data_IF_178614531779
#
_entry.id   IF_178614531779
#
_cell.length_a   1.000
_cell.length_b   1.000
_cell.length_c   1.000
_cell.angle_alpha   90.00
_cell.angle_beta   90.00
_cell.angle_gamma   90.00
#
_symmetry.space_group_name_H-M   'P 1'
#
loop_
_entity.id
_entity.type
_entity.pdbx_description
1 polymer ?
#
# COMPACT_ATOMS: atom_id res chain seq x y z
N UNK A 1 -42.95 26.04 -13.36
CA UNK A 1 -42.08 26.56 -13.01
C UNK A 1 -41.33 26.35 -11.76
N UNK A 2 -41.99 27.12 -10.80
CA UNK A 2 -41.53 27.40 -9.48
C UNK A 2 -41.07 26.09 -8.49
N UNK A 3 -42.40 25.33 -9.11
CA UNK A 3 -42.10 23.94 -8.35
C UNK A 3 -41.50 22.57 -8.93
N UNK A 4 -41.02 23.06 -10.17
CA UNK A 4 -40.38 21.81 -10.54
C UNK A 4 -38.66 22.30 -10.37
N UNK A 5 -38.47 24.21 -9.93
CA UNK A 5 -37.01 24.05 -9.48
C UNK A 5 -36.90 23.94 -7.77
N UNK A 6 -38.02 23.99 -7.17
CA UNK A 6 -38.05 23.38 -5.59
C UNK A 6 -37.65 21.86 -5.48
N UNK A 7 -38.40 20.68 -6.30
CA UNK A 7 -37.95 19.63 -6.16
C UNK A 7 -36.82 19.35 -6.92
N UNK A 8 -36.03 19.84 -8.18
CA UNK A 8 -34.82 19.45 -8.52
C UNK A 8 -33.76 19.76 -7.28
N UNK A 9 -33.99 21.41 -6.49
CA UNK A 9 -33.39 21.58 -5.36
C UNK A 9 -33.05 20.58 -4.08
N UNK A 10 -34.05 20.21 -4.13
CA UNK A 10 -34.25 19.50 -3.05
C UNK A 10 -33.37 18.11 -3.30
N UNK A 11 -33.93 17.31 -4.26
CA UNK A 11 -33.34 15.81 -4.78
C UNK A 11 -31.78 16.21 -4.96
N UNK A 12 -31.46 17.25 -5.76
CA UNK A 12 -29.72 17.92 -5.24
C UNK A 12 -29.19 17.80 -4.09
N UNK A 13 -29.78 18.49 -3.23
CA UNK A 13 -29.36 18.47 -1.85
C UNK A 13 -29.35 17.01 -1.01
N UNK A 14 -30.59 16.38 -1.34
CA UNK A 14 -30.95 15.21 -0.67
C UNK A 14 -29.30 14.04 -1.33
N UNK A 15 -29.11 14.27 -2.63
CA UNK A 15 -27.69 13.43 -3.53
C UNK A 15 -26.64 14.01 -2.59
N UNK A 16 -26.66 15.25 -2.21
CA UNK A 16 -25.43 15.66 -1.90
C UNK A 16 -25.06 15.34 -0.53
N UNK A 17 -25.87 15.40 0.64
CA UNK A 17 -26.09 15.29 1.80
C UNK A 17 -26.10 13.06 1.94
N UNK A 18 -26.39 12.73 1.02
CA UNK A 18 -25.96 10.96 1.02
C UNK A 18 -24.32 10.94 0.79
N UNK A 19 -23.94 11.72 -0.33
CA UNK A 19 -22.31 11.46 -0.66
C UNK A 19 -22.07 11.93 0.47
N UNK A 20 -22.01 13.15 1.33
CA UNK A 20 -21.51 13.25 2.19
C UNK A 20 -21.66 12.09 3.71
N UNK A 21 -22.61 11.54 3.75
CA UNK A 21 -22.95 10.67 4.62
C UNK A 21 -21.97 9.13 4.16
N UNK A 22 -21.88 9.24 3.06
CA UNK A 22 -21.14 8.18 2.69
C UNK A 22 -19.40 8.40 2.90
N UNK A 23 -19.01 9.49 2.82
CA UNK A 23 -17.59 9.97 2.69
C UNK A 23 -17.37 10.16 3.77
N UNK A 24 -17.85 10.74 4.66
CA UNK A 24 -17.79 11.16 6.15
C UNK A 24 -18.07 9.46 6.94
N UNK A 25 -18.23 8.82 6.64
CA UNK A 25 -18.72 7.46 7.06
C UNK A 25 -17.13 6.31 7.13
N UNK A 26 -16.91 6.35 5.81
CA UNK A 26 -15.82 5.86 5.62
C UNK A 26 -14.65 6.43 6.30
N UNK A 27 -14.38 7.73 6.02
CA UNK A 27 -13.39 8.07 7.05
C UNK A 27 -13.45 8.22 8.46
N UNK A 28 -14.84 8.12 9.36
CA UNK A 28 -15.33 7.67 10.34
C UNK A 28 -14.68 6.38 10.95
N UNK A 29 -14.66 5.42 9.78
CA UNK A 29 -14.41 3.71 10.10
C UNK A 29 -13.11 3.59 9.73
N UNK A 30 -12.40 4.26 8.49
CA UNK A 30 -11.33 4.11 8.49
C UNK A 30 -10.43 5.21 8.09
N UNK A 31 -9.81 5.61 9.32
CA UNK A 31 -9.32 7.17 9.19
C UNK A 31 -8.15 7.11 8.83
N UNK A 32 -7.21 5.92 8.58
CA UNK A 32 -6.14 5.92 7.76
C UNK A 32 -6.37 5.57 6.40
N UNK A 33 -7.19 5.27 5.75
CA UNK A 33 -7.35 5.32 4.74
C UNK A 33 -7.93 6.43 3.29
N UNK A 34 -8.74 7.07 4.24
CA UNK A 34 -9.71 8.21 3.95
C UNK A 34 -9.11 9.29 4.66
N UNK A 35 -8.84 10.72 4.39
CA UNK A 35 -8.81 11.99 5.25
C UNK A 35 -9.46 12.72 4.84
N UNK A 36 -11.16 13.65 5.56
CA UNK A 36 -11.22 14.56 4.69
C UNK A 36 -10.54 16.04 5.35
N UNK A 37 -9.36 15.96 6.71
CA UNK A 37 -8.84 16.72 6.98
C UNK A 37 -7.42 17.26 6.15
N UNK A 38 -7.30 16.60 5.03
CA UNK A 38 -5.79 16.66 4.44
C UNK A 38 -5.19 16.11 5.38
N UNK A 39 -5.16 15.26 6.64
CA UNK A 39 -4.05 14.85 7.17
C UNK A 39 -3.53 13.60 6.75
N UNK A 40 -2.10 12.97 6.63
CA UNK A 40 -1.90 11.66 5.83
C UNK A 40 -2.75 10.34 6.14
N UNK A 41 -2.35 9.71 5.02
CA UNK A 41 -3.23 8.64 5.07
C UNK A 41 -2.35 7.22 5.35
N UNK A 42 -2.64 6.14 5.42
CA UNK A 42 -1.31 4.62 5.22
C UNK A 42 -1.77 4.85 3.51
N UNK A 43 -2.90 5.14 3.08
CA UNK A 43 -3.13 4.70 1.39
C UNK A 43 -2.32 5.52 0.62
N UNK A 44 -1.33 5.75 -0.28
CA UNK A 44 -1.29 6.72 -1.37
C UNK A 44 0.24 5.94 -1.78
N UNK A 45 0.85 6.78 -2.05
CA UNK A 45 2.79 6.36 -2.45
C UNK A 45 3.58 6.97 -1.69
N UNK A 46 4.46 5.50 -1.74
CA UNK A 46 5.86 5.49 -0.86
C UNK A 46 6.79 5.22 -1.74
N UNK A 47 7.93 5.68 -1.25
CA UNK A 47 9.21 5.29 -1.65
C UNK A 47 10.45 4.94 -0.24
N UNK A 48 11.76 3.75 -0.47
CA UNK A 48 12.57 3.43 0.41
C UNK A 48 13.45 3.31 -0.63
N UNK A 49 14.48 3.20 0.10
CA UNK A 49 15.74 2.22 -0.77
C UNK A 49 16.25 1.58 0.28
N UNK A 50 15.83 -0.21 0.06
CA UNK A 50 15.89 -1.04 0.61
C UNK A 50 17.33 -2.31 0.39
N UNK A 51 17.73 -2.27 1.39
CA UNK A 51 18.80 -3.72 1.50
C UNK A 51 18.23 -5.24 1.61
N UNK A 52 18.10 -6.07 -0.05
CA UNK A 52 17.67 -7.31 -0.04
C UNK A 52 18.85 -8.41 -0.18
N UNK A 53 19.19 -7.99 1.46
CA UNK A 53 20.41 -9.02 1.59
C UNK A 53 21.93 -8.87 0.49
N UNK A 54 22.59 -9.54 0.65
CA UNK A 54 24.03 -9.55 0.10
C UNK A 54 23.72 -9.21 -1.79
N UNK A 55 24.39 -7.54 -2.02
CA UNK A 55 24.18 -6.94 -2.62
C UNK A 55 24.13 -5.32 -3.04
N UNK A 56 23.85 -4.88 -3.84
CA UNK A 56 23.16 -3.47 -4.24
C UNK A 56 22.31 -2.97 -3.10
N UNK A 57 21.60 -2.23 -2.50
CA UNK A 57 20.26 -1.72 -2.18
C UNK A 57 19.62 -1.16 -3.58
N UNK A 58 18.17 -1.92 -3.49
CA UNK A 58 17.35 -1.66 -4.23
C UNK A 58 16.15 -0.29 -4.15
N UNK A 59 15.74 0.18 -5.25
CA UNK A 59 14.76 1.08 -4.77
C UNK A 59 13.37 0.77 -5.42
N UNK A 60 12.69 0.92 -4.02
CA UNK A 60 11.46 0.19 -3.62
C UNK A 60 10.23 0.96 -3.66
N UNK A 61 9.10 1.31 -4.41
CA UNK A 61 8.36 1.66 -4.49
C UNK A 61 6.78 1.45 -4.67
N UNK A 62 6.10 1.90 -3.31
CA UNK A 62 4.35 0.93 -2.85
C UNK A 62 4.01 2.19 -3.63
N UNK A 63 2.32 1.31 -4.06
CA UNK A 63 1.20 2.67 -3.89
C UNK A 63 0.57 1.68 -3.50
N UNK A 64 -0.36 1.91 -2.53
CA UNK A 64 -0.48 1.39 -1.31
C UNK A 64 -2.33 1.62 -1.16
N UNK A 65 -3.44 0.82 -2.02
CA UNK A 65 -4.66 1.66 -2.04
C UNK A 65 -5.33 0.70 -1.12
N UNK A 66 -6.83 0.68 -0.73
CA UNK A 66 -7.86 0.57 0.38
C UNK A 66 -8.59 -0.58 -0.55
N UNK A 67 -9.16 -1.92 -0.48
CA UNK A 67 -9.92 -2.17 -1.26
C UNK A 67 -11.11 -2.29 -0.51
N UNK A 68 -12.75 -1.82 -0.96
CA UNK A 68 -13.70 -1.56 -0.50
C UNK A 68 -14.62 -2.62 -0.77
N UNK A 69 -15.10 -3.38 -0.08
CA UNK A 69 -15.57 -4.99 -0.35
C UNK A 69 -15.85 -5.73 0.84
N UNK A 70 -15.61 -7.22 0.54
CA UNK A 70 -15.85 -8.19 1.49
C UNK A 70 -14.94 -8.30 2.82
N UNK A 71 -13.55 -7.52 2.84
CA UNK A 71 -12.91 -8.10 3.79
C UNK A 71 -12.38 -6.85 4.54
N UNK A 72 -12.91 -7.12 5.99
CA UNK A 72 -12.15 -6.11 6.94
C UNK A 72 -11.15 -5.43 7.11
N UNK A 73 -10.92 -3.88 6.40
CA UNK A 73 -9.59 -3.55 6.70
C UNK A 73 -8.41 -3.96 5.64
N UNK A 74 -8.60 -4.56 4.67
CA UNK A 74 -7.91 -4.55 3.73
C UNK A 74 -6.84 -3.71 3.21
N UNK A 75 -5.88 -4.06 2.20
CA UNK A 75 -4.45 -3.21 1.98
C UNK A 75 -4.34 -4.04 0.57
N UNK A 76 -4.94 -3.24 -0.60
CA UNK A 76 -3.54 -3.88 -1.61
C UNK A 76 -3.14 -2.91 -1.80
N UNK A 77 -2.29 -3.12 -3.04
CA UNK A 77 -1.48 -2.14 -3.65
C UNK A 77 -0.07 -2.97 -4.61
N UNK A 78 0.74 -2.24 -5.63
CA UNK A 78 1.36 -2.34 -6.43
C UNK A 78 2.65 -1.90 -5.78
N UNK A 79 3.79 -2.42 -6.24
CA UNK A 79 5.20 -2.51 -5.98
C UNK A 79 6.07 -2.71 -6.96
N UNK A 80 7.06 -1.47 -6.90
CA UNK A 80 8.18 -1.35 -7.85
C UNK A 80 9.15 -1.92 -7.47
N UNK A 81 10.32 -1.93 -7.96
CA UNK A 81 11.83 -2.80 -7.41
C UNK A 81 12.54 -2.39 -8.59
N UNK A 82 13.44 -1.44 -8.35
CA UNK A 82 14.42 -1.18 -9.34
C UNK A 82 15.80 -1.17 -8.67
N UNK A 83 16.68 -1.93 -9.80
CA UNK A 83 18.41 -1.92 -9.31
C UNK A 83 18.97 -2.09 -10.77
N UNK A 84 20.41 -1.81 -10.90
CA UNK A 84 21.00 -0.92 -12.19
C UNK A 84 20.70 -1.66 -13.61
N UNK A 85 20.51 -3.00 -13.65
CA UNK A 85 19.66 -3.67 -14.49
C UNK A 85 18.97 -4.55 -14.31
N UNK A 86 17.88 -4.15 -13.39
CA UNK A 86 16.62 -4.73 -12.84
C UNK A 86 15.39 -4.40 -12.68
N UNK A 87 14.68 -4.73 -13.11
CA UNK A 87 12.79 -3.46 -12.77
C UNK A 87 12.11 -5.07 -12.77
N UNK A 88 11.54 -5.00 -11.81
CA UNK A 88 10.43 -5.58 -10.97
C UNK A 88 9.27 -4.64 -10.71
N UNK A 89 8.03 -5.36 -11.37
CA UNK A 89 6.50 -4.91 -10.79
C UNK A 89 5.75 -5.64 -9.72
N UNK A 90 5.42 -5.86 -8.82
CA UNK A 90 4.71 -6.72 -8.16
C UNK A 90 3.39 -6.34 -7.35
N UNK A 91 2.49 -7.02 -7.10
CA UNK A 91 1.22 -6.76 -6.09
C UNK A 91 1.10 -7.58 -5.03
N UNK A 92 0.69 -6.77 -3.98
CA UNK A 92 1.17 -7.07 -2.63
C UNK A 92 -0.47 -7.00 -2.22
N UNK A 93 -1.24 -7.72 -0.81
CA UNK A 93 -2.35 -7.45 -0.63
C UNK A 93 -2.11 -8.14 0.58
N UNK A 94 -3.29 -7.86 1.87
CA UNK A 94 -3.34 -7.53 3.16
C UNK A 94 -3.91 -6.73 4.18
N UNK A 95 -3.44 -6.56 5.49
CA UNK A 95 -4.51 -6.26 6.35
C UNK A 95 -4.25 -4.92 7.26
N UNK A 96 -4.75 -4.50 7.63
CA UNK A 96 -4.50 -3.49 8.81
C UNK A 96 -5.25 -3.86 10.28
N UNK A 97 -4.27 -3.84 10.88
CA UNK A 97 -4.59 -4.59 12.64
C UNK A 97 -5.41 -4.07 13.34
N UNK A 98 -5.22 -2.75 13.42
CA UNK A 98 -6.24 -1.68 14.18
C UNK A 98 -7.13 -0.53 13.43
N UNK A 99 -7.91 -0.12 14.45
CA UNK A 99 -8.72 1.07 13.49
C UNK A 99 -7.77 2.17 13.68
N UNK A 100 -6.75 2.41 13.72
CA UNK A 100 -5.92 3.23 13.44
C UNK A 100 -5.49 3.50 12.05
N UNK A 101 -5.32 2.40 11.48
CA UNK A 101 -4.26 1.95 10.60
C UNK A 101 -2.36 1.87 11.32
N UNK A 102 -2.25 2.15 12.77
CA UNK A 102 -0.94 2.17 13.39
C UNK A 102 -0.51 0.75 12.56
N UNK A 103 -0.79 -0.13 12.77
CA UNK A 103 0.05 -1.42 12.81
C UNK A 103 -0.57 -2.44 11.41
N UNK A 104 0.10 -2.96 10.42
CA UNK A 104 -0.61 -4.00 9.29
C UNK A 104 0.79 -4.82 9.06
N UNK A 105 -0.07 -5.51 8.18
CA UNK A 105 0.67 -6.72 7.56
C UNK A 105 0.38 -6.32 5.70
N UNK A 106 1.12 -7.19 5.20
CA UNK A 106 0.88 -7.07 3.50
C UNK A 106 1.88 -7.62 3.09
N UNK A 107 1.59 -9.01 2.50
CA UNK A 107 2.36 -9.92 1.37
C UNK A 107 2.23 -9.93 -0.09
N UNK A 108 3.20 -9.95 -0.26
CA UNK A 108 2.90 -10.05 -1.99
C UNK A 108 2.51 -12.07 -2.70
N UNK A 109 1.70 -11.42 -3.50
CA UNK A 109 1.48 -12.75 -4.18
C UNK A 109 2.72 -13.97 -4.60
N UNK A 110 2.64 -14.91 -4.31
CA UNK A 110 4.00 -15.57 -5.79
C UNK A 110 3.76 -16.03 -6.87
N UNK A 111 2.71 -14.75 -7.65
CA UNK A 111 2.57 -15.64 -8.83
C UNK A 111 3.71 -15.01 -9.81
N UNK A 112 4.35 -15.55 -10.57
CA UNK A 112 4.92 -15.74 -11.56
C UNK A 112 6.26 -15.49 -11.04
N UNK A 113 7.02 -15.53 -9.96
CA UNK A 113 8.26 -15.12 -9.10
C UNK A 113 9.36 -15.84 -9.87
N UNK A 114 10.23 -14.81 -10.90
CA UNK A 114 11.43 -15.12 -11.49
C UNK A 114 12.25 -15.37 -10.29
N UNK A 115 13.58 -16.29 -11.05
CA UNK A 115 14.84 -16.72 -9.48
C UNK A 115 15.08 -15.31 -9.85
N UNK A 116 15.84 -15.52 -8.09
CA UNK A 116 15.97 -13.92 -7.54
C UNK A 116 15.34 -13.63 -5.92
N UNK A 117 15.62 -12.68 -5.61
CA UNK A 117 15.13 -12.26 -4.16
C UNK A 117 14.35 -11.33 -4.30
N UNK A 118 12.90 -11.21 -3.51
CA UNK A 118 11.67 -10.44 -3.54
C UNK A 118 11.46 -10.07 -2.40
N UNK A 119 10.30 -9.00 -2.47
CA UNK A 119 9.31 -8.71 -1.38
C UNK A 119 8.63 -9.91 -1.16
N UNK A 120 8.96 -10.49 0.36
CA UNK A 120 8.30 -11.72 0.89
C UNK A 120 6.45 -11.08 1.67
N UNK A 121 6.86 -11.61 3.06
CA UNK A 121 5.88 -11.50 3.87
C UNK A 121 6.62 -9.77 4.46
N UNK A 122 5.52 -8.90 5.31
CA UNK A 122 6.14 -7.93 5.56
C UNK A 122 4.94 -7.17 6.54
N UNK A 123 5.85 -6.74 8.18
CA UNK A 123 4.92 -6.22 8.74
C UNK A 123 5.59 -4.66 9.02
N UNK A 124 4.39 -4.02 9.60
CA UNK A 124 5.10 -2.36 9.25
C UNK A 124 3.96 -1.85 10.41
N UNK A 125 4.57 -0.57 10.61
CA UNK A 125 4.00 0.45 11.50
C UNK A 125 3.44 2.21 10.69
N UNK A 126 2.95 3.00 10.93
CA UNK A 126 2.51 4.33 10.37
C UNK A 126 1.86 4.89 11.66
N UNK A 127 2.87 6.15 11.95
CA UNK A 127 2.43 6.91 12.92
C UNK A 127 1.38 7.98 12.81
N UNK A 128 0.88 8.30 11.88
CA UNK A 128 -0.18 9.13 11.16
C UNK A 128 0.78 10.30 10.22
N UNK A 129 1.73 9.99 9.68
CA UNK A 129 2.46 11.20 8.65
C UNK A 129 3.15 10.64 7.44
N UNK A 130 4.58 10.89 7.25
CA UNK A 130 4.67 10.91 6.08
C UNK A 130 6.12 9.65 5.94
N UNK A 131 5.97 8.88 6.72
CA UNK A 131 7.01 7.50 7.57
C UNK A 131 6.21 6.54 7.12
N UNK A 132 6.57 5.01 6.87
CA UNK A 132 5.94 3.90 7.44
C UNK A 132 7.28 3.08 7.39
N UNK A 133 7.15 2.38 8.56
CA UNK A 133 8.96 1.05 9.55
C UNK A 133 7.97 -0.01 9.25
N UNK A 134 9.01 -0.51 8.01
CA UNK A 134 8.50 -1.79 7.64
C UNK A 134 9.39 -2.99 7.95
N UNK A 135 9.48 -3.97 8.09
CA UNK A 135 9.72 -5.18 8.51
C UNK A 135 9.48 -5.71 7.67
N UNK A 136 10.46 -6.48 6.45
CA UNK A 136 10.43 -7.45 5.51
C UNK A 136 11.17 -9.27 5.72
N UNK A 137 10.36 -9.88 5.41
CA UNK A 137 10.53 -11.11 5.54
C UNK A 137 11.22 -11.80 3.76
N UNK A 138 12.69 -11.59 3.38
CA UNK A 138 12.59 -11.65 1.51
C UNK A 138 12.64 -12.82 1.50
N UNK A 139 11.73 -13.16 0.35
CA UNK A 139 11.48 -14.08 -0.26
C UNK A 139 12.31 -14.79 -1.32
N UNK A 140 13.50 -15.47 -1.26
CA UNK A 140 14.43 -16.26 -1.77
C UNK A 140 13.63 -17.12 -3.27
N UNK A 141 14.04 -17.24 -4.24
CA UNK A 141 12.94 -17.88 -5.49
C UNK A 141 14.63 -18.62 -6.29
N UNK A 142 14.87 -20.06 -6.31
CA UNK A 142 15.78 -20.75 -6.51
C UNK A 142 15.73 -20.51 -8.02
N UNK A 143 17.01 -21.05 -9.17
CA UNK A 143 16.54 -21.06 -10.73
C UNK A 143 15.91 -22.07 -11.11
N UNK A 144 15.33 -23.18 -10.28
CA UNK A 144 14.30 -24.01 -10.59
C UNK A 144 12.61 -23.54 -10.05
N UNK A 145 12.56 -22.12 -9.96
CA UNK A 145 11.51 -21.88 -9.08
C UNK A 145 11.08 -22.41 -7.85
N UNK A 146 11.86 -22.91 -7.33
CA UNK A 146 11.64 -23.63 -5.72
C UNK A 146 11.83 -22.28 -5.09
N UNK A 147 11.01 -22.30 -3.92
CA UNK A 147 12.02 -21.58 -2.60
C UNK A 147 11.74 -22.87 -1.33
N UNK A 148 12.56 -22.51 -0.78
CA UNK A 148 12.99 -23.46 0.42
C UNK A 148 13.39 -22.35 2.22
N UNK A 149 12.68 -23.08 2.61
CA UNK A 149 12.37 -22.55 4.05
C UNK A 149 14.45 -21.99 4.47
N UNK A 150 15.12 -22.95 4.40
CA UNK A 150 16.62 -22.85 4.31
C UNK A 150 17.45 -22.00 3.35
N UNK A 151 17.06 -21.75 3.10
CA UNK A 151 17.67 -20.33 1.71
C UNK A 151 17.12 -19.03 1.84
N UNK A 152 15.86 -19.26 2.60
CA UNK A 152 15.52 -17.50 3.42
C UNK A 152 15.97 -16.95 3.93
N UNK A 153 16.56 -15.83 4.42
CA UNK A 153 17.42 -14.41 4.96
C UNK A 153 16.93 -14.89 6.45
N UNK A 154 17.68 -15.25 7.54
CA UNK A 154 17.28 -15.52 9.12
C UNK A 154 16.68 -14.66 9.82
N UNK A 155 16.69 -13.25 9.09
CA UNK A 155 16.57 -12.00 9.40
C UNK A 155 15.32 -10.95 8.92
N UNK A 156 14.03 -10.95 9.29
CA UNK A 156 13.72 -9.57 8.84
C UNK A 156 14.60 -8.37 8.19
N UNK A 157 14.47 -7.77 7.15
CA UNK A 157 15.17 -7.18 7.08
C UNK A 157 14.38 -5.19 7.41
N UNK A 158 14.82 -4.32 8.34
CA UNK A 158 14.01 -3.35 8.52
C UNK A 158 14.12 -2.57 7.53
N UNK A 159 13.29 -1.85 7.22
CA UNK A 159 13.20 -0.18 6.10
C UNK A 159 12.19 0.56 6.47
N UNK A 160 12.63 1.86 6.43
CA UNK A 160 11.45 2.53 6.07
C UNK A 160 11.18 3.70 4.65
N UNK A 161 10.15 3.80 4.61
CA UNK A 161 9.68 4.34 3.37
C UNK A 161 9.21 5.87 3.84
N UNK A 162 9.20 7.06 2.64
CA UNK A 162 8.67 8.00 2.32
C UNK A 162 8.12 8.14 1.87
N UNK A 163 6.94 9.28 2.06
CA UNK A 163 5.67 9.57 1.10
C UNK A 163 6.32 9.78 0.06
N UNK A 164 5.67 9.67 -1.37
CA UNK A 164 6.23 9.97 -2.54
C UNK A 164 4.73 10.66 -3.60
N UNK A 165 4.45 11.86 -4.17
CA UNK A 165 3.93 11.77 -5.48
C UNK A 165 3.86 10.55 -6.48
N UNK A 166 2.35 10.54 -6.86
CA UNK A 166 1.97 9.39 -8.42
C UNK A 166 3.19 9.55 -9.17
N UNK A 167 3.68 11.20 -9.44
CA UNK A 167 4.81 11.35 -10.30
C UNK A 167 6.14 10.49 -10.11
N UNK A 168 6.36 10.84 -8.76
CA UNK A 168 7.50 9.82 -8.22
C UNK A 168 7.75 8.29 -8.25
N UNK A 169 6.40 7.83 -8.43
CA UNK A 169 5.99 6.37 -8.22
C UNK A 169 6.15 6.07 -9.66
N UNK A 170 5.67 7.01 -10.55
CA UNK A 170 6.26 6.52 -12.01
C UNK A 170 7.56 7.19 -12.83
N UNK A 171 7.78 7.52 -11.69
CA UNK A 171 9.45 8.28 -12.32
C UNK A 171 10.71 6.93 -11.37
N UNK A 172 10.28 6.15 -10.17
CA UNK A 172 10.71 5.38 -9.93
C UNK A 172 12.22 4.55 -10.35
N UNK A 173 11.38 3.99 -11.20
CA UNK A 173 12.26 2.57 -11.85
C UNK A 173 12.96 3.31 -13.30
N UNK A 174 13.03 4.85 -13.80
CA UNK A 174 13.52 5.62 -14.99
C UNK A 174 14.88 5.52 -15.42
#
# INVERSE_FOLDING_TARGET
MRRLVKSLLVMALAGAALIALVTFGHAALDPWSTSITGKPTLTGYWAATVPFGPGPERQVAFHVTFEDGDCFRCVDGDAKICAADYKMDQTFDGHVKNYHGTEFELSTAPYNLVPGVHLGAMTGTWAGGDELKISMEPLVVNADRSSHSDEQPDKPTPFTMHRISKSGFNATCR
#
